data_IF_115857678408
#
_entry.id   IF_115857678408
#
_cell.length_a   1.000
_cell.length_b   1.000
_cell.length_c   1.000
_cell.angle_alpha   90.00
_cell.angle_beta   90.00
_cell.angle_gamma   90.00
#
_symmetry.space_group_name_H-M   'P 1'
#
loop_
_entity.id
_entity.type
_entity.pdbx_description
1 polymer ?
#
# COMPACT_ATOMS: atom_id res chain seq x y z
N UNK A 1 -3.88 -19.67 -2.98
CA UNK A 1 -3.71 -17.76 -3.05
C UNK A 1 -5.13 -17.18 -2.77
N UNK A 2 -4.83 -16.32 -1.84
CA UNK A 2 -6.07 -15.49 -1.10
C UNK A 2 -6.19 -14.69 -2.06
N UNK A 3 -7.87 -14.87 -2.90
CA UNK A 3 -8.21 -13.47 -3.75
C UNK A 3 -7.73 -12.15 -2.92
N UNK A 4 -7.09 -11.08 -3.53
CA UNK A 4 -7.34 -9.66 -3.13
C UNK A 4 -8.61 -9.46 -3.16
N UNK A 5 -9.12 -8.44 -1.38
CA UNK A 5 -9.95 -7.89 -0.99
C UNK A 5 -10.57 -6.80 -2.34
N UNK A 6 -11.61 -6.64 -2.44
CA UNK A 6 -12.34 -5.50 -3.30
C UNK A 6 -13.09 -4.48 -2.52
N UNK A 7 -12.63 -3.49 -3.56
CA UNK A 7 -13.97 -1.87 -2.73
C UNK A 7 -14.88 -1.93 -2.95
N UNK A 8 -15.24 -1.60 -1.48
CA UNK A 8 -16.73 -1.42 -1.81
C UNK A 8 -18.03 -1.02 -2.68
N UNK A 9 -16.92 -0.02 -3.23
CA UNK A 9 -17.56 1.46 -3.63
C UNK A 9 -17.62 1.07 -5.28
N UNK A 10 -16.27 0.64 -6.02
CA UNK A 10 -16.11 0.80 -7.14
C UNK A 10 -15.88 -1.12 -7.91
N UNK A 11 -15.56 -2.25 -6.87
CA UNK A 11 -15.31 -3.43 -7.29
C UNK A 11 -13.94 -3.73 -7.82
N UNK A 12 -12.95 -2.72 -7.43
CA UNK A 12 -12.00 -2.64 -7.69
C UNK A 12 -10.82 -3.45 -7.32
N UNK A 13 -9.92 -4.71 -7.45
CA UNK A 13 -9.14 -5.18 -6.06
C UNK A 13 -8.28 -3.68 -5.65
N UNK A 14 -8.21 -3.88 -3.89
CA UNK A 14 -7.26 -2.97 -3.22
C UNK A 14 -5.60 -3.47 -3.72
N UNK A 15 -4.80 -2.54 -3.90
CA UNK A 15 -4.02 -2.53 -3.87
C UNK A 15 -3.11 -3.29 -2.88
N UNK A 16 -1.89 -3.92 -3.13
CA UNK A 16 -0.63 -4.77 -2.12
C UNK A 16 -0.05 -3.40 -1.48
N UNK A 17 -0.18 -3.59 -0.23
CA UNK A 17 0.99 -2.81 0.68
C UNK A 17 2.13 -3.49 0.31
N UNK A 18 3.27 -2.24 0.11
CA UNK A 18 4.56 -2.37 -0.67
C UNK A 18 5.53 -1.58 0.03
N UNK A 19 6.41 -2.54 0.88
CA UNK A 19 7.78 -1.77 1.38
C UNK A 19 9.10 -1.34 0.21
N UNK A 20 8.97 -0.14 -0.11
CA UNK A 20 10.40 -0.03 -0.98
C UNK A 20 11.48 -0.21 -0.39
N UNK A 21 12.40 -0.69 -1.03
CA UNK A 21 14.00 -1.22 -0.92
C UNK A 21 15.03 -0.57 -2.08
N UNK A 22 15.50 0.75 -1.47
CA UNK A 22 16.42 1.01 -2.78
C UNK A 22 17.67 0.79 -2.31
N UNK A 23 18.59 0.29 -3.34
CA UNK A 23 20.00 -0.17 -3.57
C UNK A 23 20.67 1.11 -3.62
N UNK A 24 20.22 2.19 -3.81
CA UNK A 24 21.32 3.39 -4.24
C UNK A 24 21.07 4.48 -2.81
N UNK A 25 20.79 4.29 -1.90
CA UNK A 25 21.25 4.82 -0.71
C UNK A 25 22.99 5.49 -1.10
N UNK A 26 22.76 6.56 -1.15
CA UNK A 26 24.50 7.60 -0.98
C UNK A 26 24.36 7.57 0.74
N UNK A 27 23.90 6.97 1.32
CA UNK A 27 23.69 7.27 2.87
C UNK A 27 23.73 5.44 3.38
N UNK A 28 24.68 4.85 2.65
CA UNK A 28 24.44 3.27 3.45
C UNK A 28 26.00 3.90 4.67
N UNK A 29 25.54 3.56 5.64
CA UNK A 29 26.67 3.73 6.63
C UNK A 29 27.37 2.40 6.87
N UNK A 30 27.36 1.60 5.72
CA UNK A 30 28.19 0.52 5.18
C UNK A 30 28.94 1.18 4.64
N UNK A 31 30.59 1.33 5.23
CA UNK A 31 31.31 1.88 4.27
C UNK A 31 31.78 0.46 3.11
N UNK A 32 31.80 0.64 2.11
CA UNK A 32 31.76 -0.29 1.16
C UNK A 32 31.02 -0.58 0.14
N UNK A 33 29.88 0.15 0.15
CA UNK A 33 28.50 -0.25 -1.19
C UNK A 33 29.41 -0.67 -2.73
N UNK A 34 30.27 -1.47 -2.96
CA UNK A 34 30.35 -1.63 -4.57
C UNK A 34 29.70 -2.16 -5.68
N UNK A 35 29.88 -1.50 -6.51
CA UNK A 35 28.83 -1.57 -7.67
C UNK A 35 28.54 -3.70 -7.69
N UNK A 36 29.52 -4.63 -7.37
CA UNK A 36 29.76 -5.78 -6.84
C UNK A 36 28.35 -6.26 -6.06
N UNK A 37 27.54 -5.38 -5.23
CA UNK A 37 26.58 -5.30 -4.30
C UNK A 37 25.12 -5.28 -4.94
N UNK A 38 25.35 -5.04 -6.01
CA UNK A 38 23.85 -4.72 -6.46
C UNK A 38 23.27 -5.79 -7.68
N UNK A 39 22.27 -6.25 -7.58
CA UNK A 39 21.43 -7.19 -8.36
C UNK A 39 21.09 -6.98 -9.56
N UNK A 40 21.85 -7.47 -10.31
CA UNK A 40 21.24 -7.17 -11.65
C UNK A 40 20.14 -7.80 -12.46
N UNK A 41 19.55 -8.59 -12.06
CA UNK A 41 18.31 -8.90 -12.05
C UNK A 41 17.40 -9.23 -11.12
N UNK A 42 15.94 -9.68 -11.56
CA UNK A 42 14.91 -10.00 -10.55
C UNK A 42 15.48 -10.83 -9.33
N UNK A 43 15.65 -12.45 -9.65
CA UNK A 43 16.22 -13.30 -9.45
C UNK A 43 17.19 -13.16 -8.32
N UNK A 44 17.95 -12.31 -9.24
CA UNK A 44 19.12 -11.95 -7.64
C UNK A 44 18.47 -11.08 -7.15
N UNK A 45 18.07 -10.47 -7.26
CA UNK A 45 17.23 -9.57 -5.96
C UNK A 45 16.01 -10.41 -5.03
N UNK A 46 15.48 -11.23 -5.75
CA UNK A 46 14.94 -12.16 -5.29
C UNK A 46 15.30 -13.17 -3.87
N UNK A 47 16.97 -13.61 -3.84
CA UNK A 47 17.77 -14.14 -3.23
C UNK A 47 17.83 -13.44 -2.22
N UNK A 48 17.43 -11.95 -1.94
CA UNK A 48 17.76 -10.95 -0.82
C UNK A 48 17.02 -11.04 0.40
N UNK A 49 15.39 -11.02 -0.03
CA UNK A 49 14.10 -10.84 0.58
C UNK A 49 13.60 -11.96 0.42
N UNK A 50 12.82 -12.32 2.06
CA UNK A 50 11.99 -13.89 1.95
C UNK A 50 11.04 -13.22 1.35
N UNK A 51 9.86 -12.27 1.08
CA UNK A 51 9.07 -11.27 0.86
C UNK A 51 9.19 -11.78 -0.94
N UNK A 52 7.42 -11.31 -1.47
CA UNK A 52 7.87 -11.36 -2.45
C UNK A 52 8.25 -10.03 -3.36
N UNK A 53 8.78 -10.21 -4.03
CA UNK A 53 9.29 -8.72 -5.19
C UNK A 53 7.70 -8.69 -5.74
N UNK A 54 7.03 -7.32 -6.01
CA UNK A 54 6.02 -7.27 -6.84
C UNK A 54 6.20 -6.34 -7.91
N UNK A 55 7.46 -5.15 -7.65
CA UNK A 55 7.57 -4.26 -8.60
C UNK A 55 9.04 -4.07 -8.69
N UNK A 56 10.20 -3.88 -9.51
CA UNK A 56 11.24 -3.51 -9.97
C UNK A 56 11.60 -1.99 -10.84
N UNK A 57 12.56 -1.56 -10.19
CA UNK A 57 13.15 -0.69 -10.97
C UNK A 57 14.55 -0.82 -11.23
N UNK A 58 14.83 -0.60 -12.46
CA UNK A 58 16.03 -0.29 -12.99
C UNK A 58 16.80 0.82 -13.09
N UNK A 59 17.76 0.95 -13.06
CA UNK A 59 18.83 2.19 -13.55
C UNK A 59 20.10 1.57 -14.40
N UNK A 60 20.46 2.48 -15.35
CA UNK A 60 21.95 2.25 -15.54
C UNK A 60 23.00 3.29 -15.28
N UNK A 61 23.83 3.00 -15.07
CA UNK A 61 25.23 3.77 -15.23
C UNK A 61 26.32 2.86 -15.92
N UNK A 62 27.49 3.54 -15.64
CA UNK A 62 28.96 3.40 -16.70
C UNK A 62 29.12 1.87 -17.00
N UNK A 63 28.91 1.23 -16.08
CA UNK A 63 29.51 -0.35 -16.09
C UNK A 63 28.05 -1.23 -16.56
N UNK A 64 26.30 -1.08 -16.26
CA UNK A 64 25.76 -1.34 -17.15
C UNK A 64 24.12 -1.71 -16.57
N UNK A 65 23.32 -1.98 -16.36
CA UNK A 65 22.07 -2.22 -15.98
C UNK A 65 22.04 -2.86 -14.45
N UNK A 66 21.16 -1.87 -13.54
CA UNK A 66 20.69 -2.57 -12.19
C UNK A 66 19.59 -2.64 -11.53
N UNK A 67 19.86 -3.25 -10.86
CA UNK A 67 18.11 -3.26 -9.84
C UNK A 67 18.04 -1.90 -8.70
N UNK A 68 17.86 -0.90 -8.93
CA UNK A 68 17.83 0.54 -8.28
C UNK A 68 17.01 0.01 -6.93
N UNK A 69 15.77 -0.37 -7.18
CA UNK A 69 14.74 -0.23 -6.41
C UNK A 69 13.85 -1.60 -6.23
N UNK A 70 13.35 -1.96 -5.16
CA UNK A 70 12.22 -3.37 -5.43
C UNK A 70 11.14 -2.87 -4.66
N UNK A 71 9.71 -3.35 -4.85
CA UNK A 71 8.86 -3.14 -4.17
C UNK A 71 8.63 -4.73 -3.41
N UNK A 72 8.74 -5.13 -2.28
CA UNK A 72 8.34 -5.98 -1.63
C UNK A 72 7.00 -6.07 -0.65
N UNK A 73 5.97 -7.16 -1.01
CA UNK A 73 4.91 -7.42 -0.46
C UNK A 73 4.87 -8.90 0.67
N UNK A 74 4.72 -8.53 1.26
CA UNK A 74 4.38 -10.04 2.78
C UNK A 74 3.66 -11.06 2.05
N UNK A 75 2.48 -11.03 1.05
CA UNK A 75 1.88 -11.86 0.38
C UNK A 75 0.41 -11.64 1.37
N UNK A 76 -0.02 -10.54 2.18
CA UNK A 76 -0.98 -10.96 3.08
C UNK A 76 -1.84 -9.45 3.44
N UNK A 77 -1.17 -8.61 3.71
CA UNK A 77 -0.95 -7.02 3.58
C UNK A 77 -1.44 -6.41 2.03
N UNK A 78 -2.72 -5.83 2.71
CA UNK A 78 -3.19 -4.83 1.46
C UNK A 78 -2.77 -2.89 2.33
N UNK A 79 -3.34 -2.19 1.29
CA UNK A 79 -2.83 -0.74 1.68
C UNK A 79 -4.41 -0.06 2.24
N UNK A 80 -5.73 -0.99 2.09
CA UNK A 80 -6.63 -0.98 2.89
C UNK A 80 -7.66 -1.92 3.11
N UNK A 81 -8.30 -2.36 3.86
CA UNK A 81 -9.07 -3.83 4.15
C UNK A 81 -10.54 -3.19 3.53
N UNK A 82 -10.81 -1.90 2.92
CA UNK A 82 -12.30 -1.90 2.35
C UNK A 82 -12.27 -0.78 1.05
N UNK A 83 -11.75 0.10 1.14
CA UNK A 83 -11.28 1.00 -0.10
C UNK A 83 -10.46 1.23 -1.02
N UNK A 84 -10.48 1.36 -2.06
CA UNK A 84 -8.95 1.82 -2.76
C UNK A 84 -8.78 3.25 -2.71
N UNK A 85 -9.34 4.21 -1.93
CA UNK A 85 -9.03 5.93 -1.96
C UNK A 85 -9.95 6.11 -1.27
N UNK A 86 -9.62 7.03 -0.34
CA UNK A 86 -10.37 7.61 0.45
C UNK A 86 -12.07 8.26 -0.26
N UNK A 87 -11.79 9.24 -1.25
CA UNK A 87 -13.07 8.97 -2.05
C UNK A 87 -13.84 8.31 -1.72
N UNK A 88 -13.75 6.97 -2.38
CA UNK A 88 -14.71 6.05 -2.46
C UNK A 88 -15.44 5.73 -0.83
N UNK A 89 -14.44 5.87 0.37
CA UNK A 89 -14.97 5.67 1.13
C UNK A 89 -15.91 6.60 1.73
N UNK A 90 -15.76 8.10 1.20
CA UNK A 90 -16.79 8.88 1.83
C UNK A 90 -18.07 9.01 0.93
N UNK A 91 -17.71 8.42 -0.23
CA UNK A 91 -18.64 8.49 -1.33
C UNK A 91 -20.12 7.26 -0.83
N UNK A 92 -19.21 6.26 -0.13
CA UNK A 92 -20.04 4.93 0.35
C UNK A 92 -20.73 5.29 1.80
N UNK A 93 -19.76 6.25 2.12
CA UNK A 93 -20.74 6.32 3.62
C UNK A 93 -21.89 7.64 2.95
N UNK A 94 -21.78 8.68 2.33
CA UNK A 94 -23.15 9.07 1.90
C UNK A 94 -24.08 8.24 1.04
N UNK A 95 -23.90 7.44 0.30
CA UNK A 95 -24.81 6.73 0.16
C UNK A 95 -25.26 5.41 1.12
N UNK A 96 -24.54 5.10 2.09
CA UNK A 96 -24.75 4.56 3.08
C UNK A 96 -26.54 5.31 4.26
N UNK A 97 -25.61 6.43 4.26
CA UNK A 97 -26.60 7.37 5.22
C UNK A 97 -27.78 7.82 4.16
N UNK A 98 -28.06 8.15 3.04
CA UNK A 98 -29.42 7.78 2.26
C UNK A 98 -29.67 6.83 2.44
N UNK A 99 -29.99 5.36 2.58
CA UNK A 99 -30.22 3.99 2.80
C UNK A 99 -30.54 4.35 4.36
N UNK A 100 -29.56 4.22 4.50
CA UNK A 100 -29.92 4.06 6.46
C UNK A 100 -29.95 5.64 7.49
N UNK A 101 -30.40 5.93 6.97
CA UNK A 101 -30.55 7.55 7.79
C UNK A 101 -29.52 7.43 9.18
N UNK A 102 -30.43 6.24 9.98
CA UNK A 102 -30.05 6.10 11.48
C UNK A 102 -28.83 5.11 11.73
N UNK A 103 -27.71 5.33 10.73
CA UNK A 103 -26.05 5.12 11.32
C UNK A 103 -25.76 6.15 11.45
N UNK A 104 -24.79 6.11 12.91
CA UNK A 104 -24.33 6.87 13.72
C UNK A 104 -23.32 6.50 14.11
N UNK A 105 -22.58 7.54 14.73
CA UNK A 105 -21.70 6.99 15.86
C UNK A 105 -22.33 7.40 17.43
N UNK A 106 -21.87 6.98 18.46
CA UNK A 106 -22.76 7.21 19.88
C UNK A 106 -23.01 9.13 20.01
N UNK A 107 -21.52 9.74 19.64
CA UNK A 107 -21.41 10.67 20.10
C UNK A 107 -22.50 11.66 18.95
N UNK A 108 -22.49 11.62 17.93
CA UNK A 108 -23.83 11.52 17.38
C UNK A 108 -24.99 11.97 17.68
N UNK A 109 -25.34 10.77 18.28
CA UNK A 109 -26.59 10.51 18.75
C UNK A 109 -27.13 11.53 19.82
N UNK A 110 -25.74 11.34 21.08
CA UNK A 110 -25.76 12.21 22.21
C UNK A 110 -26.31 13.30 21.91
N UNK A 111 -25.70 14.07 20.47
CA UNK A 111 -25.69 15.51 20.22
C UNK A 111 -26.84 16.00 19.53
N UNK A 112 -27.07 15.03 19.09
CA UNK A 112 -29.01 14.94 18.35
C UNK A 112 -29.98 14.91 19.28
N UNK A 113 -29.92 14.19 20.39
CA UNK A 113 -30.76 14.23 21.78
C UNK A 113 -30.82 15.42 22.17
N UNK A 114 -29.53 16.18 22.55
CA UNK A 114 -29.50 17.88 22.93
C UNK A 114 -30.04 18.78 22.29
N UNK A 115 -29.79 18.88 20.98
CA UNK A 115 -30.23 19.35 20.08
C UNK A 115 -31.67 19.02 19.98
N UNK A 116 -32.60 18.44 20.28
CA UNK A 116 -34.32 17.92 20.27
C UNK A 116 -34.64 18.05 21.87
N UNK A 117 -33.83 18.86 22.53
CA UNK A 117 -34.45 18.85 23.95
C UNK A 117 -34.67 20.00 24.19
N UNK A 118 -34.28 20.80 23.56
CA UNK A 118 -33.87 22.43 23.40
C UNK A 118 -35.17 23.05 22.54
#
# INVERSE_FOLDING_TARGET
MTKPPLCRYCGKALKKKVVSVSFNSYHSRTPGGRRSDRPASREEAQKLFNEKIVSIKYRHDELGRYVAEVGLWDRESYVDKFFCKNAHAQDFAYSALRYKPELGTQVYFEALEKQTAD
#
